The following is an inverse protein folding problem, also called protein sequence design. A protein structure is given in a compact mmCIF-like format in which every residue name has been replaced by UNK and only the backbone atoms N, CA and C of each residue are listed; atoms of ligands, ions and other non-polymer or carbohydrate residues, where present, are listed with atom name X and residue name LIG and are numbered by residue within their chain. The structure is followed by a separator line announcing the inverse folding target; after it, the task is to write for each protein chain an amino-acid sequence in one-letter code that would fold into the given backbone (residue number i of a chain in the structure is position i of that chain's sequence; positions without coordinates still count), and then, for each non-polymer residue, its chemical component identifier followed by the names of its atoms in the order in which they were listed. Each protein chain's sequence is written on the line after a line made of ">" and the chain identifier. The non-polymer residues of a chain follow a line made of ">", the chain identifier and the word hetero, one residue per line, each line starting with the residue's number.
data_IF_218328486362
#
_entry.id   IF_218328486362
#
_cell.length_a   1.000
_cell.length_b   1.000
_cell.length_c   1.000
_cell.angle_alpha   90.00
_cell.angle_beta   90.00
_cell.angle_gamma   90.00
#
_symmetry.space_group_name_H-M   'P 1'
#
loop_
_entity.id
_entity.type
_entity.pdbx_description
1 polymer ?
#
# COMPACT_ATOMS: atom_id res chain seq x y z
N UNK A 1 -9.22 -35.98 -25.02
CA UNK A 1 -7.82 -35.64 -24.21
C UNK A 1 -6.95 -36.67 -25.21
N UNK A 2 -5.63 -35.83 -25.43
CA UNK A 2 -4.58 -36.45 -25.90
C UNK A 2 -3.99 -37.56 -25.33
N UNK A 3 -3.54 -38.59 -26.01
CA UNK A 3 -2.45 -39.81 -24.54
C UNK A 3 -1.31 -39.37 -25.37
N UNK A 4 -0.51 -38.07 -24.28
CA UNK A 4 0.76 -38.47 -24.52
C UNK A 4 1.55 -38.96 -23.57
N UNK A 5 2.90 -39.62 -23.73
CA UNK A 5 3.34 -39.79 -22.38
C UNK A 5 4.14 -38.56 -22.16
N UNK A 6 4.29 -38.34 -20.48
CA UNK A 6 4.75 -37.30 -20.17
C UNK A 6 6.12 -37.49 -19.34
N UNK A 7 7.09 -36.61 -19.00
CA UNK A 7 7.58 -36.92 -18.00
C UNK A 7 6.85 -37.04 -16.80
N UNK A 8 7.50 -38.05 -15.38
CA UNK A 8 7.11 -38.17 -14.50
C UNK A 8 7.18 -36.52 -13.57
N UNK A 9 6.45 -36.39 -12.92
CA UNK A 9 6.12 -34.99 -12.12
C UNK A 9 7.16 -34.89 -11.59
N UNK A 10 8.32 -35.85 -10.35
CA UNK A 10 9.05 -36.11 -9.50
C UNK A 10 10.35 -35.26 -10.47
N UNK A 11 10.41 -35.12 -11.85
CA UNK A 11 11.51 -34.94 -12.91
C UNK A 11 11.20 -33.65 -13.39
N UNK A 12 10.19 -32.86 -12.95
CA UNK A 12 10.07 -31.49 -13.54
C UNK A 12 11.22 -30.52 -12.60
N UNK A 13 11.51 -29.70 -12.93
CA UNK A 13 12.56 -29.18 -12.07
C UNK A 13 12.30 -27.76 -11.23
N UNK A 14 12.72 -28.04 -9.90
CA UNK A 14 12.53 -27.15 -9.39
C UNK A 14 13.45 -25.57 -9.39
N UNK A 15 12.96 -24.60 -9.00
CA UNK A 15 13.31 -23.37 -9.08
C UNK A 15 13.39 -22.88 -8.07
N UNK A 16 14.76 -21.84 -7.30
CA UNK A 16 14.68 -21.40 -6.18
C UNK A 16 14.57 -19.59 -6.64
N UNK A 17 14.79 -18.72 -5.77
CA UNK A 17 14.67 -17.87 -5.54
C UNK A 17 15.44 -17.09 -6.92
N UNK A 18 14.42 -16.22 -8.18
CA UNK A 18 14.46 -15.83 -9.37
C UNK A 18 15.22 -14.76 -9.41
N UNK A 19 15.13 -14.24 -9.03
CA UNK A 19 14.99 -12.45 -8.75
C UNK A 19 16.15 -12.29 -7.63
N UNK A 20 17.58 -12.85 -7.68
CA UNK A 20 18.33 -12.69 -6.58
C UNK A 20 18.45 -11.50 -5.66
N UNK A 21 18.83 -10.55 -6.66
CA UNK A 21 19.04 -9.23 -6.50
C UNK A 21 18.11 -8.23 -5.12
N UNK A 22 16.86 -8.88 -5.42
CA UNK A 22 15.84 -8.86 -4.50
C UNK A 22 16.08 -9.20 -2.94
N UNK A 23 16.34 -10.65 -3.10
CA UNK A 23 16.60 -11.32 -1.73
C UNK A 23 17.83 -11.43 -0.95
N UNK A 24 19.05 -11.83 -1.82
CA UNK A 24 20.27 -11.55 -1.66
C UNK A 24 20.45 -11.36 0.08
N UNK A 25 20.25 -9.72 0.38
CA UNK A 25 20.34 -9.71 2.07
C UNK A 25 19.83 -10.14 3.02
N UNK A 26 18.35 -11.15 2.72
CA UNK A 26 17.93 -11.85 3.53
C UNK A 26 18.10 -13.33 3.64
N UNK A 27 18.84 -13.58 2.20
CA UNK A 27 19.75 -15.27 1.94
C UNK A 27 21.15 -15.31 2.96
N UNK A 28 21.87 -13.73 2.78
CA UNK A 28 22.89 -13.70 3.68
C UNK A 28 22.45 -13.49 5.19
N UNK A 29 21.14 -13.09 5.45
CA UNK A 29 21.36 -13.32 7.14
C UNK A 29 20.72 -14.25 7.17
N UNK A 30 20.13 -15.27 7.10
CA UNK A 30 19.82 -16.86 7.08
C UNK A 30 21.03 -17.67 7.02
N UNK A 31 21.70 -17.55 5.99
CA UNK A 31 22.66 -17.87 5.83
C UNK A 31 24.05 -17.74 7.32
N UNK A 32 24.31 -16.11 7.65
CA UNK A 32 24.64 -15.85 8.52
C UNK A 32 24.41 -16.46 9.93
N UNK A 33 23.18 -16.91 10.56
CA UNK A 33 22.19 -17.46 11.13
C UNK A 33 22.51 -18.77 11.34
N UNK A 34 22.42 -19.26 10.22
CA UNK A 34 22.41 -20.93 10.48
C UNK A 34 23.94 -21.38 10.56
N UNK A 35 25.10 -20.41 10.09
CA UNK A 35 26.55 -20.80 10.63
C UNK A 35 26.99 -20.21 11.82
N UNK A 36 26.19 -19.32 12.51
CA UNK A 36 26.24 -18.95 14.06
C UNK A 36 27.51 -17.78 13.67
N UNK A 37 27.60 -17.15 12.34
CA UNK A 37 28.68 -15.99 12.21
C UNK A 37 28.45 -14.24 12.42
N UNK A 38 28.29 -13.80 13.49
CA UNK A 38 27.83 -12.87 14.00
C UNK A 38 28.64 -11.90 13.00
N UNK A 39 30.02 -11.80 13.02
CA UNK A 39 30.54 -11.47 12.04
C UNK A 39 29.80 -10.64 10.35
N UNK A 40 29.60 -12.07 10.29
CA UNK A 40 29.11 -11.85 8.70
C UNK A 40 27.67 -11.39 8.61
N UNK A 41 26.66 -11.00 9.86
CA UNK A 41 25.45 -10.50 9.58
C UNK A 41 25.90 -9.30 8.46
N UNK A 42 24.88 -9.51 7.25
CA UNK A 42 24.80 -8.35 6.40
C UNK A 42 24.28 -6.96 6.85
N UNK A 43 25.14 -5.89 6.15
CA UNK A 43 24.31 -4.53 6.56
C UNK A 43 22.62 -4.40 6.70
N UNK A 44 21.83 -4.54 7.30
CA UNK A 44 20.48 -4.26 7.24
C UNK A 44 20.09 -3.20 5.43
N UNK A 45 19.36 -3.63 5.10
CA UNK A 45 18.94 -2.78 4.03
C UNK A 45 18.34 -1.48 3.77
N UNK A 46 18.78 0.00 3.08
CA UNK A 46 17.84 0.81 4.11
C UNK A 46 16.34 1.13 3.32
N UNK A 47 15.83 1.57 4.24
CA UNK A 47 14.58 1.05 4.08
C UNK A 47 13.67 1.94 2.82
N UNK A 48 14.08 2.98 2.61
CA UNK A 48 13.97 3.66 1.12
C UNK A 48 14.18 3.12 0.07
N UNK A 49 14.97 2.18 -0.08
CA UNK A 49 15.06 1.51 -0.97
C UNK A 49 14.25 0.47 -1.66
N UNK A 50 13.20 0.17 -0.48
CA UNK A 50 12.27 -0.46 -0.69
C UNK A 50 12.68 -2.56 -0.96
N UNK A 51 13.30 -2.79 -0.33
CA UNK A 51 13.62 -3.89 0.09
C UNK A 51 13.22 -4.46 0.83
N UNK A 52 12.14 -5.03 1.28
CA UNK A 52 11.23 -5.76 1.83
C UNK A 52 11.59 -7.58 2.40
N UNK A 53 11.95 -7.88 3.39
CA UNK A 53 11.68 -9.14 3.20
C UNK A 53 10.44 -9.79 2.58
N UNK A 54 11.00 -10.76 1.87
CA UNK A 54 9.85 -11.53 1.26
C UNK A 54 8.72 -13.05 2.60
N UNK A 55 7.78 -12.43 2.13
CA UNK A 55 6.81 -13.38 3.49
C UNK A 55 6.84 -14.93 3.57
N UNK A 56 7.07 -15.54 2.02
CA UNK A 56 7.20 -16.88 1.52
C UNK A 56 8.95 -17.23 2.62
N UNK A 57 9.52 -16.23 2.95
CA UNK A 57 10.86 -16.83 3.51
C UNK A 57 10.61 -17.22 5.12
N UNK A 58 10.05 -18.09 5.55
CA UNK A 58 9.11 -18.60 7.46
C UNK A 58 10.40 -19.00 7.93
N UNK A 59 11.50 -18.87 7.76
CA UNK A 59 12.55 -18.75 8.96
C UNK A 59 13.25 -17.62 9.00
N UNK A 60 13.07 -16.76 8.85
CA UNK A 60 13.78 -14.98 8.58
C UNK A 60 13.27 -14.85 10.15
N UNK A 61 11.95 -14.78 10.90
CA UNK A 61 12.32 -14.26 12.09
C UNK A 61 13.14 -14.41 13.35
N UNK A 62 13.71 -16.24 13.11
CA UNK A 62 14.30 -16.17 14.24
C UNK A 62 16.30 -15.98 13.90
N UNK A 63 15.89 -15.46 12.30
CA UNK A 63 17.35 -14.56 12.20
C UNK A 63 17.30 -13.22 12.03
N UNK A 64 16.05 -12.57 11.85
CA UNK A 64 15.86 -10.93 12.15
C UNK A 64 16.45 -10.53 13.75
N UNK A 65 16.02 -11.57 14.93
CA UNK A 65 15.98 -11.69 16.01
C UNK A 65 17.18 -11.71 16.57
N UNK A 66 17.94 -12.62 15.89
CA UNK A 66 19.45 -13.34 16.19
C UNK A 66 20.30 -11.91 15.76
N UNK A 67 19.81 -11.45 14.71
CA UNK A 67 20.39 -9.80 13.91
C UNK A 67 20.34 -9.05 15.00
N UNK A 68 19.11 -8.66 15.15
CA UNK A 68 19.13 -7.78 16.70
C UNK A 68 19.91 -7.82 17.46
N UNK A 69 20.37 -9.12 18.57
CA UNK A 69 21.26 -9.01 19.59
C UNK A 69 22.54 -8.73 19.09
N UNK A 70 23.21 -8.93 17.90
CA UNK A 70 24.39 -8.75 17.62
C UNK A 70 24.67 -7.33 16.80
N UNK A 71 23.69 -7.31 16.41
CA UNK A 71 24.01 -5.22 15.76
C UNK A 71 24.14 -4.57 16.37
N UNK A 72 24.86 -3.39 15.96
CA UNK A 72 24.91 -2.29 16.69
C UNK A 72 23.43 -1.08 16.47
N UNK A 73 23.58 -0.70 17.69
CA UNK A 73 22.10 0.35 18.07
C UNK A 73 21.33 0.65 16.85
N UNK A 74 22.10 1.13 15.77
CA UNK A 74 21.76 1.60 14.60
C UNK A 74 21.18 0.60 13.56
N UNK A 75 22.04 -0.39 13.13
CA UNK A 75 21.64 -1.70 12.40
C UNK A 75 20.60 -2.16 13.34
N UNK A 76 20.30 -2.25 14.23
CA UNK A 76 19.66 -3.16 15.64
C UNK A 76 17.96 -2.39 15.24
N UNK A 77 18.12 -1.30 15.10
CA UNK A 77 16.86 -0.47 14.84
C UNK A 77 16.21 -0.15 13.30
N UNK A 78 17.41 -0.69 12.47
CA UNK A 78 16.69 -1.12 11.08
C UNK A 78 16.36 -2.76 11.19
N UNK A 79 17.02 -3.60 11.76
CA UNK A 79 16.75 -5.10 12.14
C UNK A 79 15.38 -5.25 12.66
N UNK A 80 14.91 -4.42 13.67
CA UNK A 80 13.62 -4.66 14.17
C UNK A 80 12.35 -4.08 12.88
N UNK A 81 12.49 -2.65 12.52
CA UNK A 81 11.59 -2.33 11.60
C UNK A 81 11.41 -3.35 10.73
N UNK A 82 12.32 -4.12 9.70
CA UNK A 82 12.11 -5.70 9.19
C UNK A 82 11.42 -6.48 9.55
N UNK A 83 11.80 -6.56 10.98
CA UNK A 83 10.58 -7.54 11.72
C UNK A 83 9.06 -7.24 11.70
N UNK A 84 9.03 -5.92 11.86
CA UNK A 84 8.01 -5.24 12.01
C UNK A 84 7.57 -5.72 10.42
N UNK A 85 7.92 -5.40 9.51
CA UNK A 85 7.39 -5.34 8.07
C UNK A 85 7.08 -7.00 7.73
N UNK A 86 8.00 -8.13 7.91
CA UNK A 86 7.81 -9.34 7.73
C UNK A 86 6.64 -9.68 8.41
N UNK A 87 6.47 -9.56 10.01
CA UNK A 87 4.94 -9.82 10.70
C UNK A 87 4.31 -9.13 9.52
N UNK A 88 3.99 -7.74 8.97
CA UNK A 88 3.08 -7.73 8.42
C UNK A 88 2.86 -8.29 6.86
N UNK A 89 3.91 -8.13 6.35
CA UNK A 89 3.53 -9.21 5.13
C UNK A 89 3.02 -10.71 5.56
N UNK A 90 3.52 -11.36 6.25
CA UNK A 90 3.01 -12.50 7.06
C UNK A 90 0.90 -12.35 7.79
N UNK A 91 0.76 -11.30 7.99
CA UNK A 91 -0.73 -11.24 7.98
C UNK A 91 -0.70 -10.66 9.86
N UNK A 92 0.62 -10.83 10.29
CA UNK A 92 0.75 -11.16 11.86
C UNK A 92 0.87 -9.03 12.78
N UNK A 93 -0.35 -8.70 12.51
CA UNK A 93 -0.63 -7.39 12.21
C UNK A 93 -0.42 -6.81 13.71
N UNK A 94 -1.14 -7.93 14.81
CA UNK A 94 -1.10 -7.12 16.00
C UNK A 94 1.03 -7.73 16.87
N UNK A 95 1.85 -7.96 16.02
CA UNK A 95 3.20 -8.48 16.06
C UNK A 95 3.89 -7.48 15.68
N UNK A 96 3.49 -7.38 14.01
CA UNK A 96 3.59 -6.23 13.78
C UNK A 96 4.16 -5.00 14.34
N UNK A 97 2.48 -4.57 14.50
CA UNK A 97 2.32 -2.97 15.14
C UNK A 97 3.23 -3.05 16.96
N UNK A 98 3.55 -3.95 17.11
CA UNK A 98 4.12 -4.11 18.65
C UNK A 98 5.34 -3.74 18.65
N UNK A 99 6.13 -4.27 17.23
CA UNK A 99 7.63 -4.17 17.02
C UNK A 99 7.58 -2.83 16.23
N UNK A 100 6.86 -2.42 15.27
CA UNK A 100 7.01 -1.51 15.19
C UNK A 100 6.86 0.18 15.55
N UNK A 101 6.32 0.13 16.77
CA UNK A 101 5.81 1.02 17.81
C UNK A 101 6.72 1.51 18.63
N UNK A 102 8.07 0.72 18.29
CA UNK A 102 9.47 0.78 19.51
C UNK A 102 10.60 1.23 18.68
N UNK A 103 9.95 1.35 16.94
CA UNK A 103 10.97 1.86 15.86
C UNK A 103 11.20 3.40 15.84
N UNK A 104 12.42 3.87 15.65
CA UNK A 104 12.75 4.84 15.63
C UNK A 104 12.56 5.79 14.32
N UNK A 105 12.90 5.35 13.48
CA UNK A 105 12.57 5.28 12.07
C UNK A 105 11.25 5.80 11.74
N UNK A 106 10.99 7.02 10.86
CA UNK A 106 9.74 7.37 10.13
C UNK A 106 9.07 6.66 9.64
N UNK A 107 9.69 5.53 8.65
CA UNK A 107 9.36 4.31 7.38
C UNK A 107 8.01 3.26 8.75
N UNK A 108 8.63 3.06 9.89
CA UNK A 108 8.03 2.63 10.36
C UNK A 108 6.53 2.97 11.08
N UNK A 109 6.20 4.46 10.78
CA UNK A 109 5.11 4.78 10.69
C UNK A 109 4.35 4.89 9.76
N UNK A 110 5.24 5.03 8.68
CA UNK A 110 4.22 4.59 7.35
C UNK A 110 3.44 3.13 7.39
N UNK A 111 4.50 1.81 7.78
CA UNK A 111 4.13 0.45 7.52
C UNK A 111 2.58 0.56 9.41
N UNK A 112 2.66 0.88 9.72
CA UNK A 112 2.10 1.48 11.37
C UNK A 112 0.45 1.89 10.71
N UNK A 113 0.92 3.04 10.04
CA UNK A 113 -0.79 3.76 9.75
C UNK A 113 -1.34 2.73 8.40
N UNK A 114 -0.64 2.27 7.77
CA UNK A 114 -1.34 1.26 6.36
C UNK A 114 -1.83 -0.08 7.57
N UNK A 115 -1.38 -0.44 8.27
CA UNK A 115 -1.90 -1.72 8.79
C UNK A 115 -3.11 -0.91 9.28
N UNK A 116 -3.28 0.10 10.22
CA UNK A 116 -3.88 0.51 11.17
C UNK A 116 -5.19 1.15 10.16
N UNK A 117 -4.60 1.51 9.05
CA UNK A 117 -6.29 1.63 7.89
C UNK A 117 -6.79 0.61 7.18
N UNK A 118 -6.05 -0.40 6.80
CA UNK A 118 -6.12 -1.20 5.97
C UNK A 118 -6.71 -2.42 6.86
N UNK A 119 -6.18 -2.94 8.02
CA UNK A 119 -6.11 -4.38 8.56
C UNK A 119 -7.21 -4.04 9.72
N UNK A 120 -7.11 -2.91 10.42
CA UNK A 120 -7.89 -2.78 11.59
C UNK A 120 -9.05 -1.82 11.32
N UNK A 121 -9.10 -1.19 10.62
CA UNK A 121 -10.40 -0.10 10.10
C UNK A 121 -10.36 1.07 11.20
N UNK A 122 -9.30 1.30 11.30
CA UNK A 122 -8.94 2.54 12.74
C UNK A 122 -8.12 3.37 12.09
N UNK A 123 -8.73 5.01 11.63
CA UNK A 123 -8.31 5.94 10.88
C UNK A 123 -7.73 6.84 11.45
N UNK A 124 -8.40 6.85 13.08
CA UNK A 124 -7.04 8.03 13.88
C UNK A 124 -5.95 7.57 14.21
N UNK A 125 -6.22 5.93 14.60
CA UNK A 125 -5.01 5.67 14.81
C UNK A 125 -3.70 5.27 13.52
N UNK A 126 -4.24 5.62 12.20
CA UNK A 126 -3.93 5.98 10.92
C UNK A 126 -3.09 7.39 11.21
N UNK A 127 -3.83 8.28 11.46
CA UNK A 127 -3.39 9.23 11.74
C UNK A 127 -2.62 10.02 12.92
N UNK A 128 -2.90 9.26 13.49
CA UNK A 128 -1.88 9.16 14.95
C UNK A 128 -0.54 8.47 14.56
N UNK A 129 -0.25 8.19 13.65
CA UNK A 129 0.85 7.20 13.34
C UNK A 129 1.58 8.18 12.40
N UNK A 130 0.67 8.76 11.77
CA UNK A 130 1.43 9.63 10.13
C UNK A 130 2.17 11.07 10.89
N UNK A 131 1.13 11.59 12.16
CA UNK A 131 1.23 12.65 12.67
C UNK A 131 2.92 13.07 13.19
N UNK A 132 3.26 11.43 13.62
CA UNK A 132 4.66 10.87 13.94
C UNK A 132 6.03 11.55 13.35
N UNK A 133 5.63 11.51 11.76
CA UNK A 133 6.91 10.96 10.93
C UNK A 133 7.58 13.26 10.91
N UNK A 134 8.59 12.44 10.83
CA UNK A 134 9.64 13.93 10.88
C UNK A 134 10.15 14.40 9.97
N UNK A 135 10.75 13.45 8.79
CA UNK A 135 11.12 13.51 7.98
C UNK A 135 10.07 14.58 6.73
N UNK A 136 9.90 15.68 6.57
CA UNK A 136 9.27 16.36 5.98
C UNK A 136 8.95 15.98 3.96
N UNK A 137 9.75 15.12 3.78
CA UNK A 137 10.08 14.96 2.48
C UNK A 137 8.95 13.79 2.12
N UNK A 138 8.88 12.92 3.54
CA UNK A 138 8.35 11.50 3.69
C UNK A 138 6.98 11.37 4.06
N UNK A 139 6.55 13.08 4.76
CA UNK A 139 5.41 13.28 4.88
C UNK A 139 4.67 13.93 3.86
N UNK A 140 4.99 14.27 2.80
CA UNK A 140 4.61 15.56 1.77
C UNK A 140 4.75 14.32 0.93
N UNK A 141 4.75 13.12 0.80
CA UNK A 141 4.76 11.67 -0.21
C UNK A 141 3.50 12.10 -0.68
N UNK A 142 3.51 11.32 -2.31
CA UNK A 142 2.14 11.51 -2.83
C UNK A 142 1.39 10.23 -1.93
N UNK A 143 1.84 8.69 -1.53
CA UNK A 143 1.33 7.77 -1.40
C UNK A 143 0.74 8.39 0.19
N UNK A 144 1.81 8.60 0.94
CA UNK A 144 1.43 9.39 2.40
C UNK A 144 0.05 10.27 2.70
N UNK A 145 0.11 11.28 1.75
CA UNK A 145 -1.08 12.13 1.66
C UNK A 145 -2.29 11.61 1.06
N UNK A 146 -2.17 10.78 -0.44
CA UNK A 146 -3.66 9.68 -0.49
C UNK A 146 -3.84 8.90 1.21
N UNK A 147 -2.98 8.36 1.56
CA UNK A 147 -3.51 7.22 2.74
C UNK A 147 -3.87 8.05 3.82
N UNK A 148 -3.26 9.37 4.12
CA UNK A 148 -3.95 10.45 4.88
C UNK A 148 -5.35 10.70 4.89
N UNK A 149 -5.47 11.45 3.67
CA UNK A 149 -6.84 11.76 3.18
C UNK A 149 -7.83 10.61 2.95
N UNK A 150 -7.29 9.64 2.95
CA UNK A 150 -8.80 8.35 3.11
C UNK A 150 -8.77 8.00 4.54
N UNK A 151 -7.60 8.53 5.08
CA UNK A 151 -8.22 7.76 6.90
C UNK A 151 -8.99 9.65 7.23
N UNK A 152 -8.58 10.70 7.43
CA UNK A 152 -9.66 11.73 7.09
C UNK A 152 -11.08 11.53 6.64
N UNK A 153 -11.31 11.19 5.55
CA UNK A 153 -12.16 11.50 4.30
C UNK A 153 -13.29 9.86 5.80
N UNK A 154 -12.38 8.83 6.11
CA UNK A 154 -13.51 7.84 6.75
C UNK A 154 -13.77 8.41 8.25
N UNK A 155 -13.48 9.34 8.46
CA UNK A 155 -14.03 9.81 9.62
C UNK A 155 -15.08 10.88 9.77
N UNK A 156 -15.13 11.85 8.43
CA UNK A 156 -16.26 12.53 8.28
C UNK A 156 -16.10 13.96 7.93
N UNK A 157 -17.14 14.68 7.98
CA UNK A 157 -17.18 16.11 6.92
C UNK A 157 -16.21 17.13 7.86
N UNK A 158 -16.45 16.75 9.37
CA UNK A 158 -15.44 17.25 9.84
C UNK A 158 -13.77 17.55 9.99
N UNK A 159 -13.35 16.72 9.28
CA UNK A 159 -12.09 16.54 8.21
C UNK A 159 -11.81 17.20 7.26
N UNK A 160 -12.89 18.01 6.63
CA UNK A 160 -12.69 18.66 5.15
C UNK A 160 -11.91 19.43 5.17
N UNK A 161 -11.43 20.35 6.25
CA UNK A 161 -10.04 21.57 6.22
C UNK A 161 -8.81 20.82 6.61
N UNK A 162 -8.66 20.09 7.36
CA UNK A 162 -7.47 19.33 7.18
C UNK A 162 -6.79 18.77 6.17
N UNK A 163 -8.02 17.97 5.46
CA UNK A 163 -8.15 17.02 4.02
C UNK A 163 -7.76 18.37 3.13
N UNK A 164 -8.04 19.35 3.06
CA UNK A 164 -7.57 20.15 1.52
C UNK A 164 -6.12 20.79 2.28
N UNK A 165 -5.95 21.07 3.27
CA UNK A 165 -4.55 21.61 4.02
C UNK A 165 -3.47 20.60 3.42
N UNK A 166 -3.67 19.35 3.41
CA UNK A 166 -2.59 18.38 3.22
C UNK A 166 -2.96 18.08 1.99
N UNK A 167 -3.90 18.19 0.72
CA UNK A 167 -3.63 18.28 -0.35
C UNK A 167 -3.38 19.48 -0.90
N UNK A 168 -3.46 20.43 -0.62
CA UNK A 168 -2.74 21.71 -0.92
C UNK A 168 -1.43 21.75 -1.19
N UNK A 169 -0.68 21.17 -0.16
CA UNK A 169 0.74 20.99 -0.12
C UNK A 169 1.55 20.71 -1.29
N UNK A 170 0.51 19.18 -1.94
CA UNK A 170 0.85 18.85 -3.63
C UNK A 170 0.15 19.66 -4.54
N UNK A 171 -0.25 20.65 -4.84
CA UNK A 171 -1.43 21.11 -5.76
C UNK A 171 -0.42 21.20 -7.30
N UNK A 172 0.79 21.42 -6.89
CA UNK A 172 1.58 21.89 -8.34
C UNK A 172 1.95 20.23 -9.19
N UNK A 173 1.69 19.00 -8.07
CA UNK A 173 1.96 17.88 -8.53
C UNK A 173 0.68 17.57 -9.46
N UNK A 174 1.42 16.86 -10.39
CA UNK A 174 0.75 16.07 -11.52
C UNK A 174 0.25 14.28 -11.74
N UNK A 175 0.27 14.54 -10.30
CA UNK A 175 -0.12 13.22 -9.69
C UNK A 175 -1.74 12.78 -9.45
N UNK A 176 -1.82 11.52 -10.64
CA UNK A 176 -3.15 11.40 -11.27
C UNK A 176 -4.17 10.92 -9.80
N UNK A 177 -3.23 10.09 -8.80
CA UNK A 177 -4.09 9.59 -7.32
C UNK A 177 -4.30 11.03 -6.61
N UNK A 178 -3.04 11.80 -6.47
CA UNK A 178 -3.81 12.79 -5.78
C UNK A 178 -4.77 13.76 -6.35
N UNK A 179 -4.97 14.40 -7.47
CA UNK A 179 -5.87 14.58 -8.29
C UNK A 179 -6.88 13.58 -8.06
N UNK A 180 -7.17 13.10 -8.30
CA UNK A 180 -8.09 12.07 -7.86
C UNK A 180 -8.74 12.57 -6.35
N UNK A 181 -7.81 12.21 -5.63
CA UNK A 181 -8.39 12.55 -3.86
C UNK A 181 -9.06 14.25 -4.39
N UNK A 182 -8.64 15.37 -4.86
CA UNK A 182 -8.92 16.27 -4.88
C UNK A 182 -10.09 16.48 -5.19
N UNK A 183 -10.53 15.61 -6.53
CA UNK A 183 -12.02 15.71 -6.94
C UNK A 183 -12.82 15.12 -5.97
N UNK A 184 -12.34 13.86 -5.17
CA UNK A 184 -13.20 13.53 -4.07
C UNK A 184 -13.30 14.36 -3.01
N UNK A 185 -12.36 15.37 -2.78
CA UNK A 185 -12.93 16.35 -1.69
C UNK A 185 -13.86 17.35 -2.13
N UNK A 186 -13.48 17.76 -3.51
CA UNK A 186 -14.26 18.57 -4.18
C UNK A 186 -16.15 18.25 -4.04
N UNK A 187 -15.80 17.09 -4.42
CA UNK A 187 -17.44 16.35 -4.52
C UNK A 187 -17.54 16.53 -2.70
N UNK A 188 -16.92 16.04 -1.98
CA UNK A 188 -17.33 15.72 -0.49
C UNK A 188 -17.70 17.66 0.11
N UNK A 189 -17.00 18.81 -0.46
CA UNK A 189 -17.33 20.07 -0.56
C UNK A 189 -18.79 19.97 -1.01
N UNK A 190 -18.93 19.38 -1.62
CA UNK A 190 -20.28 19.60 -2.70
C UNK A 190 -19.96 20.53 -3.63
N UNK A 191 -18.83 20.99 -4.28
CA UNK A 191 -18.43 22.07 -5.38
C UNK A 191 -18.54 20.95 -6.22
N UNK A 192 -19.50 20.51 -7.00
CA UNK A 192 -19.46 19.32 -8.32
C UNK A 192 -19.11 20.02 -9.54
N UNK A 193 -19.36 21.15 -10.15
CA UNK A 193 -18.72 21.67 -10.96
C UNK A 193 -17.72 22.35 -10.95
N UNK A 194 -16.91 22.34 -10.16
CA UNK A 194 -15.40 22.09 -10.14
C UNK A 194 -15.09 20.67 -9.89
N UNK A 195 -15.37 19.86 -9.50
CA UNK A 195 -15.18 18.74 -9.67
C UNK A 195 -15.36 18.14 -11.01
N UNK A 196 -16.22 18.19 -11.49
CA UNK A 196 -16.44 17.94 -12.98
C UNK A 196 -14.77 18.53 -14.07
N UNK A 197 -15.21 19.83 -13.61
CA UNK A 197 -13.89 20.41 -14.27
C UNK A 197 -12.83 20.03 -13.90
N UNK A 198 -12.01 19.70 -13.36
CA UNK A 198 -10.68 18.67 -12.47
C UNK A 198 -10.79 17.21 -13.74
N UNK A 199 -11.96 16.69 -13.51
CA UNK A 199 -11.99 15.66 -14.03
C UNK A 199 -11.60 15.46 -15.51
N UNK A 200 -12.29 15.96 -16.06
CA UNK A 200 -12.60 16.56 -17.46
C UNK A 200 -11.62 16.92 -18.20
N UNK A 201 -10.60 17.97 -17.28
CA UNK A 201 -9.17 18.63 -17.88
C UNK A 201 -8.32 17.35 -17.56
N UNK A 202 -8.92 16.37 -16.64
CA UNK A 202 -7.49 15.27 -16.77
C UNK A 202 -7.14 14.44 -17.28
N UNK A 203 -6.36 13.81 -18.21
CA UNK A 203 -6.31 12.51 -19.13
C UNK A 203 -5.52 11.79 -18.04
N UNK A 204 -6.16 10.77 -17.11
CA UNK A 204 -5.82 9.38 -16.43
C UNK A 204 -5.10 8.58 -17.17
N UNK A 205 -4.32 7.90 -16.97
CA UNK A 205 -3.50 6.10 -17.10
C UNK A 205 -4.68 5.43 -17.27
N UNK A 206 -4.74 4.73 -18.21
CA UNK A 206 -5.83 3.28 -18.18
C UNK A 206 -4.83 2.48 -16.98
N UNK A 207 -6.22 2.05 -15.78
CA UNK A 207 -5.84 1.43 -14.76
C UNK A 207 -6.92 0.28 -14.86
N UNK A 208 -6.52 -0.98 -15.07
CA UNK A 208 -7.58 -1.72 -14.95
C UNK A 208 -8.45 -2.41 -13.78
N UNK A 209 -9.75 -3.15 -13.96
CA UNK A 209 -9.98 -3.10 -12.47
C UNK A 209 -10.32 -2.43 -11.69
N UNK A 210 -10.54 -0.64 -11.77
CA UNK A 210 -10.57 0.57 -10.72
C UNK A 210 -11.78 0.48 -11.58
N UNK A 211 -12.75 1.52 -11.00
CA UNK A 211 -13.89 2.43 -10.53
C UNK A 211 -14.09 3.25 -10.39
N UNK A 212 -12.86 3.96 -9.81
CA UNK A 212 -13.53 4.89 -8.66
C UNK A 212 -13.57 6.60 -9.57
N UNK A 213 -13.33 6.54 -10.61
CA UNK A 213 -13.06 7.68 -11.26
C UNK A 213 -14.53 7.53 -12.10
N UNK A 214 -15.06 6.37 -12.47
CA UNK A 214 -16.16 6.35 -13.32
C UNK A 214 -17.49 6.45 -11.78
N UNK A 215 -16.94 5.90 -10.92
CA UNK A 215 -18.25 6.55 -9.58
C UNK A 215 -18.16 7.60 -9.05
N UNK A 216 -17.15 8.55 -9.16
CA UNK A 216 -16.87 10.31 -8.98
C UNK A 216 -18.17 11.06 -10.24
N UNK A 217 -17.56 10.26 -11.60
CA UNK A 217 -18.32 10.55 -12.95
C UNK A 217 -19.81 10.79 -12.72
N UNK A 218 -20.18 9.77 -11.65
CA UNK A 218 -21.44 9.27 -12.34
C UNK A 218 -22.32 9.52 -10.93
N UNK A 219 -21.82 10.16 -9.72
CA UNK A 219 -22.20 11.02 -8.55
C UNK A 219 -22.37 12.65 -8.75
N UNK A 220 -21.10 13.07 -9.40
CA UNK A 220 -21.20 14.27 -9.96
C UNK A 220 -22.02 14.57 -11.00
N UNK A 221 -22.63 13.80 -11.67
CA UNK A 221 -23.70 14.24 -13.01
C UNK A 221 -25.22 14.14 -12.38
N UNK A 222 -25.53 12.72 -11.52
CA UNK A 222 -26.34 13.21 -10.76
C UNK A 222 -26.53 14.23 -10.12
N UNK A 223 -25.70 14.90 -8.99
CA UNK A 223 -25.84 15.88 -7.92
C UNK A 223 -26.02 17.24 -9.25
N UNK A 224 -25.85 16.86 -10.58
CA UNK A 224 -25.64 18.43 -10.93
C UNK A 224 -27.34 18.42 -11.93
N UNK A 225 -27.54 17.11 -12.02
CA UNK A 225 -28.88 17.06 -12.23
C UNK A 225 -28.78 16.56 -13.78
N UNK A 226 -27.64 16.20 -14.46
CA UNK A 226 -27.27 16.09 -16.16
C UNK A 226 -27.81 15.04 -16.29
N UNK A 227 -28.05 13.47 -15.42
CA UNK A 227 -28.80 12.87 -16.39
C UNK A 227 -27.51 11.79 -16.57
N UNK A 228 -27.74 10.73 -17.17
CA UNK A 228 -26.87 9.16 -17.91
C UNK A 228 -26.07 10.17 -18.94
N UNK A 229 -25.08 11.13 -18.37
CA UNK A 229 -23.74 11.37 -19.33
C UNK A 229 -23.14 10.28 -19.50
N UNK A 230 -22.58 9.76 -21.33
CA UNK A 230 -21.39 8.60 -21.50
C UNK A 230 -20.25 9.17 -20.44
N UNK A 231 -19.65 7.85 -20.28
CA UNK A 231 -17.97 8.03 -19.08
C UNK A 231 -17.21 8.85 -20.53
N UNK A 232 -16.66 9.62 -19.89
CA UNK A 232 -14.92 9.56 -20.95
C UNK A 232 -13.84 8.96 -20.75
N UNK A 233 -13.66 8.90 -21.93
CA UNK A 233 -12.25 7.80 -22.18
C UNK A 233 -11.12 8.44 -21.46
N UNK A 234 -11.00 9.61 -21.14
CA UNK A 234 -10.06 10.12 -20.71
C UNK A 234 -9.80 9.71 -19.33
N UNK A 235 -11.15 9.47 -18.31
CA UNK A 235 -11.05 8.98 -16.83
C UNK A 235 -10.03 7.67 -17.12
N UNK A 236 -9.45 6.84 -18.13
CA UNK A 236 -8.65 5.44 -17.65
C UNK A 236 -9.37 4.22 -17.15
N UNK A 237 -10.41 4.03 -17.10
CA UNK A 237 -10.92 2.96 -16.33
C UNK A 237 -11.85 1.98 -17.68
N UNK A 238 -11.79 0.77 -17.15
CA UNK A 238 -12.35 -0.53 -18.10
C UNK A 238 -13.80 -0.45 -17.56
N UNK A 239 -14.50 -0.92 -19.01
CA UNK A 239 -16.02 -1.00 -18.24
C UNK A 239 -16.48 -2.26 -18.16
N UNK A 240 -15.67 -3.10 -17.82
CA UNK A 240 -15.65 -4.92 -17.26
C UNK A 240 -17.01 -4.61 -16.47
N UNK A 241 -17.88 -5.73 -16.02
CA UNK A 241 -18.99 -5.54 -15.07
C UNK A 241 -17.99 -6.32 -13.86
N UNK A 242 -18.53 -5.41 -12.74
CA UNK A 242 -18.05 -5.47 -11.26
C UNK A 242 -17.71 -6.75 -10.73
N UNK A 243 -17.10 -7.08 -10.07
CA UNK A 243 -17.10 -8.61 -9.69
C UNK A 243 -18.66 -9.18 -8.71
N UNK A 244 -18.58 -9.91 -9.07
CA UNK A 244 -20.43 -10.17 -8.32
C UNK A 244 -21.70 -10.13 -9.76
N UNK A 245 -21.43 -9.44 -10.71
CA UNK A 245 -22.49 -9.61 -11.80
C UNK A 245 -22.19 -10.81 -12.73
N UNK A 246 -21.32 -11.34 -12.63
CA UNK A 246 -21.58 -12.66 -13.53
C UNK A 246 -21.71 -13.70 -12.74
N UNK A 247 -22.53 -13.53 -11.68
CA UNK A 247 -23.24 -14.45 -10.87
C UNK A 247 -24.40 -14.49 -10.69
N UNK A 248 -25.23 -15.04 -12.00
CA UNK A 248 -26.38 -15.97 -11.73
C UNK A 248 -26.24 -17.11 -11.41
N UNK A 249 -27.42 -17.13 -9.58
CA UNK A 249 -27.25 -17.78 -8.66
C UNK A 249 -28.85 -18.20 -9.23
N UNK A 250 -28.60 -19.55 -9.90
CA UNK A 250 -29.58 -20.57 -10.06
C UNK A 250 -29.86 -20.92 -8.79
N UNK A 251 -31.68 -20.37 -9.08
CA UNK A 251 -32.27 -20.78 -7.55
C UNK A 251 -32.69 -22.34 -7.71
N UNK A 252 -32.13 -22.90 -6.94
CA UNK A 252 -33.09 -24.15 -7.42
C UNK A 252 -34.14 -24.62 -6.55
N UNK A 253 -35.10 -24.28 -7.59
CA UNK A 253 -36.45 -24.68 -6.64
C UNK A 253 -36.74 -26.05 -6.42
#
# INVERSE_FOLDING_TARGET
>A
MPTVQLIPQEEIPRFNWTRRTKVIPWIELLNAFENETPNNIPVPPDPIHNSSPPSGMFELEPALLWAMKHSDNDQKDVWNFYLGVWHAGNERYEEGLRVLSNVRNDFARLVEARIYLRNKNSPRECIKALSKIKILSLALHPQVIIERDLALKSMGEEQLDEREYWLEQLNALNDEDIIERRCQLLVDQKRYEEAKKLLESTTFSLVHQRYNRTNLWNLINEKLGAGSEPLPDTLGEDALAKFGQYRVFDVQE
#
